data_IF_543052863106
#
_entry.id   IF_543052863106
#
_cell.length_a   1.000
_cell.length_b   1.000
_cell.length_c   1.000
_cell.angle_alpha   90.00
_cell.angle_beta   90.00
_cell.angle_gamma   90.00
#
_symmetry.space_group_name_H-M   'P 1'
#
loop_
_entity.id
_entity.type
_entity.pdbx_description
1 polymer ?
#
# COMPACT_ATOMS: atom_id res chain seq x y z
N UNK A 1 -15.46 17.58 2.26
CA UNK A 1 -14.58 18.10 3.77
C UNK A 1 -13.67 18.58 3.44
N UNK A 2 -13.17 20.19 4.26
CA UNK A 2 -11.81 20.76 4.49
C UNK A 2 -11.21 20.11 5.81
N UNK A 3 -10.21 20.95 5.62
CA UNK A 3 -9.24 20.63 6.83
C UNK A 3 -9.53 21.07 8.35
N UNK A 4 -10.23 22.56 8.34
CA UNK A 4 -11.17 22.53 9.70
C UNK A 4 -11.89 21.20 9.89
N UNK A 5 -13.08 20.84 9.56
CA UNK A 5 -13.53 19.69 9.49
C UNK A 5 -12.82 18.60 9.92
N UNK A 6 -11.63 17.88 9.53
CA UNK A 6 -10.61 17.42 9.71
C UNK A 6 -10.47 17.69 11.14
N UNK A 7 -9.74 18.34 11.33
CA UNK A 7 -9.06 18.88 12.29
C UNK A 7 -9.81 18.90 13.92
N UNK A 8 -11.09 19.16 13.68
CA UNK A 8 -11.81 18.72 15.09
C UNK A 8 -12.32 16.85 15.07
N UNK A 9 -11.50 16.41 14.33
CA UNK A 9 -12.22 14.55 14.64
C UNK A 9 -10.98 14.46 15.70
N UNK A 10 -10.63 13.16 16.37
CA UNK A 10 -10.49 12.59 17.48
C UNK A 10 -10.17 11.02 17.45
N UNK A 11 -9.62 9.95 17.09
CA UNK A 11 -8.72 10.22 16.29
C UNK A 11 -8.43 10.41 14.81
N UNK A 12 -7.29 11.58 14.59
CA UNK A 12 -7.00 11.71 12.92
C UNK A 12 -6.66 10.29 12.50
N UNK A 13 -7.29 10.09 11.47
CA UNK A 13 -6.56 8.43 10.41
C UNK A 13 -6.92 8.81 8.85
N UNK A 14 -5.82 9.79 8.10
CA UNK A 14 -5.44 9.69 7.11
C UNK A 14 -5.24 8.49 6.18
N UNK A 15 -5.68 8.90 4.65
CA UNK A 15 -5.33 7.74 3.07
C UNK A 15 -4.44 8.43 2.18
N UNK A 16 -3.47 8.58 1.99
CA UNK A 16 -2.92 10.03 1.33
C UNK A 16 -2.59 9.06 -0.46
N UNK A 17 -3.03 9.76 -1.13
CA UNK A 17 -3.98 9.05 -2.63
C UNK A 17 -4.72 7.99 -2.90
N UNK A 18 -5.51 8.10 -1.91
CA UNK A 18 -6.40 6.92 -1.41
C UNK A 18 -7.39 6.40 -2.47
N UNK A 19 -7.44 7.89 -3.59
CA UNK A 19 -8.09 7.51 -4.79
C UNK A 19 -9.46 6.71 -4.63
N UNK A 20 -10.05 5.36 -5.13
CA UNK A 20 -10.54 4.45 -5.33
C UNK A 20 -11.11 3.97 -4.14
N UNK A 21 -9.88 3.31 -3.39
CA UNK A 21 -9.54 2.93 -2.29
C UNK A 21 -10.28 3.40 -0.25
N UNK A 22 -11.05 3.82 -0.63
CA UNK A 22 -11.74 4.60 0.79
C UNK A 22 -12.57 4.46 1.16
N UNK A 23 -13.79 5.31 1.98
CA UNK A 23 -14.70 5.18 2.57
C UNK A 23 -15.87 5.22 1.47
N UNK A 24 -16.83 4.30 0.75
CA UNK A 24 -17.17 3.41 2.12
C UNK A 24 -16.87 1.52 1.70
N UNK A 25 -15.33 1.92 1.59
CA UNK A 25 -14.97 0.50 1.54
C UNK A 25 -14.71 -0.37 2.65
N UNK A 26 -15.01 -1.57 3.04
CA UNK A 26 -14.58 -2.23 4.31
C UNK A 26 -13.23 -1.76 4.72
N UNK A 27 -12.73 -1.39 6.16
CA UNK A 27 -11.51 -1.17 6.40
C UNK A 27 -11.02 0.03 6.47
N UNK A 28 -11.72 1.01 5.22
CA UNK A 28 -11.45 2.72 5.07
C UNK A 28 -12.33 3.07 5.72
N UNK A 29 -13.27 2.99 6.38
CA UNK A 29 -14.74 3.46 6.92
C UNK A 29 -13.91 4.92 8.20
N UNK A 30 -12.75 4.44 8.91
CA UNK A 30 -12.06 5.72 9.53
C UNK A 30 -11.10 6.82 8.86
N UNK A 31 -10.77 6.43 7.78
CA UNK A 31 -10.12 7.08 7.38
C UNK A 31 -10.52 8.21 6.44
N UNK A 32 -9.92 9.16 6.51
CA UNK A 32 -9.99 10.50 5.78
C UNK A 32 -9.27 10.37 4.33
N UNK A 33 -9.74 10.25 3.04
CA UNK A 33 -8.50 10.27 1.72
C UNK A 33 -8.62 11.02 1.48
N UNK A 34 -7.08 11.64 1.31
CA UNK A 34 -6.23 13.02 0.94
C UNK A 34 -5.84 12.61 -0.35
N UNK A 35 -6.71 13.47 -1.57
CA UNK A 35 -5.95 13.43 -2.80
C UNK A 35 -6.36 14.49 -3.41
N UNK A 36 -5.56 14.52 -4.57
CA UNK A 36 -5.34 15.72 -5.57
C UNK A 36 -6.95 15.62 -6.38
N UNK A 37 -7.53 14.61 -6.81
CA UNK A 37 -8.92 14.30 -7.28
C UNK A 37 -9.42 13.48 -6.12
N UNK A 38 -10.22 13.92 -4.52
CA UNK A 38 -10.77 13.16 -3.96
C UNK A 38 -12.15 12.56 -4.47
N UNK A 39 -12.35 11.41 -4.34
CA UNK A 39 -13.47 10.91 -4.90
C UNK A 39 -14.67 10.89 -4.48
N UNK A 40 -15.01 11.59 -3.37
CA UNK A 40 -16.23 11.94 -2.86
C UNK A 40 -16.00 13.10 -1.30
N UNK A 41 -17.47 13.20 -1.24
CA UNK A 41 -18.08 14.46 -0.40
C UNK A 41 -17.88 14.02 1.12
N UNK A 42 -17.72 14.83 2.10
CA UNK A 42 -17.97 14.50 3.52
C UNK A 42 -16.91 13.66 4.28
N UNK A 43 -15.94 12.80 3.70
CA UNK A 43 -15.06 11.74 3.92
C UNK A 43 -13.55 12.00 3.24
N UNK A 44 -13.10 12.74 2.23
CA UNK A 44 -12.41 12.86 1.37
C UNK A 44 -11.80 14.79 1.72
N UNK A 45 -10.98 14.64 1.25
CA UNK A 45 -9.97 16.41 1.55
C UNK A 45 -9.23 16.28 -0.15
N UNK A 46 -9.61 17.58 -1.05
CA UNK A 46 -8.58 17.86 -2.05
C UNK A 46 -7.49 18.41 -1.68
N UNK A 47 -6.63 17.59 -1.59
CA UNK A 47 -4.84 18.44 -1.45
C UNK A 47 -3.72 17.86 -2.22
N UNK A 48 -2.98 18.35 -2.85
CA UNK A 48 -1.64 18.11 -3.29
C UNK A 48 -0.35 17.51 -2.91
N UNK A 49 -0.53 16.76 -2.46
CA UNK A 49 0.51 16.07 -1.54
C UNK A 49 1.91 16.22 -1.26
N UNK A 50 2.83 17.21 -2.63
CA UNK A 50 3.53 17.67 -3.01
C UNK A 50 3.70 18.89 -2.24
N UNK A 51 2.70 19.42 -1.55
CA UNK A 51 2.57 20.53 -0.48
C UNK A 51 2.18 20.31 0.72
N UNK A 52 2.74 21.20 1.44
CA UNK A 52 2.41 20.84 3.31
C UNK A 52 1.01 20.34 3.42
N UNK A 53 0.84 19.73 4.16
CA UNK A 53 -0.74 19.80 4.54
C UNK A 53 -0.95 20.66 5.51
N UNK A 54 -2.20 21.11 6.04
CA UNK A 54 -2.29 22.24 6.39
C UNK A 54 -2.90 21.60 7.81
N UNK A 55 -2.76 20.79 8.62
CA UNK A 55 -2.67 20.05 10.15
C UNK A 55 -1.42 20.44 11.17
N UNK A 56 -1.72 20.78 12.40
CA UNK A 56 -0.46 21.16 13.26
C UNK A 56 0.26 19.31 12.97
N UNK A 57 1.17 19.96 13.51
CA UNK A 57 2.31 18.92 14.18
C UNK A 57 1.67 18.05 15.32
N UNK A 58 1.85 16.82 14.90
CA UNK A 58 1.63 15.70 16.63
C UNK A 58 0.14 15.50 16.19
N UNK A 59 -1.25 15.42 14.95
CA UNK A 59 -2.25 15.54 15.41
C UNK A 59 -2.84 14.80 14.75
N UNK A 60 -1.72 14.06 14.16
CA UNK A 60 -2.74 12.52 13.21
C UNK A 60 -2.11 11.43 13.95
N UNK A 61 -3.39 10.12 14.24
CA UNK A 61 -2.96 9.25 14.55
C UNK A 61 -2.36 8.12 13.94
N UNK A 62 -2.41 7.79 12.05
CA UNK A 62 -2.57 6.79 11.53
C UNK A 62 -2.38 7.36 10.23
N UNK A 63 -1.54 7.19 9.30
CA UNK A 63 -1.48 7.35 7.57
C UNK A 63 -1.35 6.16 7.37
N UNK A 64 -2.21 6.11 6.50
CA UNK A 64 -2.30 4.70 4.82
C UNK A 64 -1.70 5.74 4.24
N UNK A 65 -0.92 4.56 3.44
CA UNK A 65 -0.86 5.13 2.14
C UNK A 65 -0.21 3.65 1.16
N UNK A 66 -0.82 3.71 -0.13
CA UNK A 66 -0.82 2.38 -0.92
C UNK A 66 -1.20 2.94 -2.52
N UNK A 67 -0.22 2.16 -3.10
CA UNK A 67 -0.39 2.58 -4.61
C UNK A 67 -0.24 4.03 -4.98
N UNK A 68 0.52 5.08 -4.03
CA UNK A 68 0.97 6.41 -4.38
C UNK A 68 2.48 6.62 -4.65
N UNK A 69 2.87 6.38 -3.66
CA UNK A 69 4.58 6.86 -3.98
C UNK A 69 5.15 6.61 -5.07
N UNK A 70 5.01 5.16 -5.93
CA UNK A 70 5.48 5.12 -7.51
C UNK A 70 5.26 6.28 -8.42
N UNK A 71 3.92 7.06 -8.04
CA UNK A 71 3.65 8.32 -8.72
C UNK A 71 4.26 9.46 -8.86
N UNK A 72 5.05 9.61 -7.65
CA UNK A 72 5.84 10.84 -7.62
C UNK A 72 7.38 10.55 -7.32
N UNK A 73 8.59 11.79 -7.68
CA UNK A 73 9.72 11.64 -7.94
C UNK A 73 10.16 11.55 -5.86
N UNK A 74 11.39 10.89 -6.22
CA UNK A 74 12.20 10.12 -4.80
C UNK A 74 12.25 11.32 -4.35
N UNK A 75 12.06 12.73 -4.22
CA UNK A 75 12.63 13.61 -3.55
C UNK A 75 11.07 14.16 -3.00
N UNK A 76 10.36 13.94 -3.88
CA UNK A 76 8.87 14.20 -3.09
C UNK A 76 8.46 13.40 -2.53
N UNK A 77 8.91 11.91 -2.21
CA UNK A 77 8.78 11.28 -1.61
C UNK A 77 9.44 11.48 -0.51
N UNK A 78 10.68 11.86 -0.34
CA UNK A 78 11.38 11.77 1.03
C UNK A 78 10.42 12.88 1.48
N UNK A 79 10.12 14.34 0.96
CA UNK A 79 9.48 15.30 1.47
C UNK A 79 8.00 14.90 1.67
N UNK A 80 7.17 14.33 1.41
CA UNK A 80 6.10 13.55 1.56
C UNK A 80 5.94 12.99 3.23
N UNK A 81 7.13 12.01 3.03
CA UNK A 81 7.19 10.70 4.57
C UNK A 81 7.63 11.81 5.51
N UNK A 82 8.57 12.70 5.38
CA UNK A 82 9.39 13.72 6.48
C UNK A 82 7.98 14.67 7.09
N UNK A 83 6.95 15.26 6.31
CA UNK A 83 5.30 15.93 6.40
C UNK A 83 4.82 15.09 7.06
N UNK A 84 4.56 13.87 6.87
CA UNK A 84 4.24 12.52 7.71
C UNK A 84 4.72 12.19 8.69
N UNK A 85 5.78 12.83 8.98
CA UNK A 85 6.60 12.52 10.37
C UNK A 85 5.96 13.77 11.16
N UNK A 86 6.14 14.67 10.61
CA UNK A 86 5.50 16.20 11.32
C UNK A 86 4.11 16.14 12.07
N UNK A 87 3.47 15.08 11.00
CA UNK A 87 2.05 14.84 11.62
C UNK A 87 1.86 14.07 12.49
N UNK A 88 2.41 12.94 12.33
CA UNK A 88 2.21 12.16 13.17
C UNK A 88 2.29 12.19 14.76
N UNK A 89 1.49 11.84 15.81
CA UNK A 89 1.52 12.31 16.72
C UNK A 89 2.83 11.05 17.54
N UNK A 90 3.16 11.38 18.79
CA UNK A 90 3.72 9.91 19.60
C UNK A 90 3.33 9.04 19.56
N UNK A 91 3.67 8.08 19.13
CA UNK A 91 2.92 6.49 19.32
C UNK A 91 2.13 6.23 17.98
N UNK A 92 2.46 7.21 17.24
CA UNK A 92 1.50 7.81 15.48
C UNK A 92 2.26 6.08 14.63
N UNK A 93 1.50 6.12 13.61
CA UNK A 93 2.17 4.79 12.59
C UNK A 93 1.53 5.19 11.28
N UNK A 94 2.31 5.18 10.69
CA UNK A 94 2.63 5.23 9.31
C UNK A 94 2.66 4.04 8.57
N UNK A 95 1.24 3.19 7.39
CA UNK A 95 1.64 2.05 6.69
C UNK A 95 2.16 2.30 4.99
N UNK A 96 2.72 1.97 4.27
CA UNK A 96 3.12 2.08 3.34
C UNK A 96 2.88 1.05 2.61
N UNK A 97 2.23 0.69 1.28
CA UNK A 97 2.24 -0.17 0.73
C UNK A 97 2.58 0.59 -0.84
N UNK A 98 3.30 0.05 -1.07
CA UNK A 98 3.84 -0.03 -3.04
C UNK A 98 3.93 -0.99 -3.59
N UNK A 99 4.09 -0.98 -4.89
CA UNK A 99 4.59 -2.27 -5.84
C UNK A 99 6.36 -2.18 -5.65
N UNK A 100 6.61 -3.73 -5.36
CA UNK A 100 8.02 -4.05 -5.51
C UNK A 100 8.46 -4.64 -6.73
N UNK A 101 9.52 -3.92 -8.04
CA UNK A 101 9.64 -4.18 -8.40
C UNK A 101 11.09 -4.78 -8.50
N UNK A 102 11.33 -5.23 -7.23
CA UNK A 102 12.65 -6.65 -6.53
C UNK A 102 11.95 -7.33 -7.06
N UNK A 103 10.45 -8.05 -7.46
CA UNK A 103 9.68 -9.18 -7.79
C UNK A 103 10.43 -9.66 -8.74
N UNK A 104 11.22 -11.04 -9.32
CA UNK A 104 11.80 -11.43 -10.35
C UNK A 104 10.30 -11.28 -11.54
N UNK A 105 9.80 -10.98 -11.90
CA UNK A 105 8.70 -10.70 -13.12
C UNK A 105 8.58 -9.38 -13.32
N UNK A 106 8.65 -8.17 -12.55
CA UNK A 106 9.03 -6.92 -12.65
C UNK A 106 10.65 -5.98 -12.73
N UNK A 107 11.36 -6.99 -12.43
CA UNK A 107 12.71 -6.48 -11.84
C UNK A 107 13.29 -6.27 -13.38
N UNK A 108 13.10 -6.91 -14.86
CA UNK A 108 13.27 -6.34 -15.94
C UNK A 108 12.96 -5.17 -16.13
N UNK A 109 11.99 -4.54 -15.95
CA UNK A 109 11.58 -3.11 -15.62
C UNK A 109 12.15 -2.22 -15.08
N UNK A 110 12.57 -2.70 -13.58
CA UNK A 110 13.71 -1.97 -12.87
C UNK A 110 14.73 -1.75 -13.52
N UNK A 111 15.65 -2.53 -14.12
CA UNK A 111 16.67 -2.43 -15.05
C UNK A 111 16.78 -1.62 -16.13
N UNK A 112 15.37 -2.00 -16.75
CA UNK A 112 15.34 -0.76 -17.83
C UNK A 112 15.25 0.61 -17.45
N UNK A 113 14.58 1.19 -16.01
CA UNK A 113 14.38 2.11 -15.65
C UNK A 113 12.93 2.90 -15.98
N UNK A 114 12.03 1.72 -16.25
CA UNK A 114 10.51 2.19 -16.88
C UNK A 114 9.85 1.49 -16.91
N UNK A 115 8.19 1.41 -16.77
CA UNK A 115 7.48 0.28 -16.69
C UNK A 115 6.64 0.58 -18.09
N UNK A 116 6.09 -0.09 -19.21
CA UNK A 116 5.35 0.55 -20.36
C UNK A 116 3.77 0.20 -19.94
N UNK A 117 3.99 -1.07 -18.82
CA UNK A 117 2.42 -1.54 -18.47
C UNK A 117 1.76 -0.22 -17.47
N UNK A 118 2.87 0.25 -17.29
CA UNK A 118 2.85 1.36 -15.60
C UNK A 118 3.05 2.22 -16.29
N UNK A 119 3.15 3.49 -17.32
CA UNK A 119 4.00 4.65 -17.67
C UNK A 119 3.87 5.67 -16.74
N UNK A 120 2.68 6.11 -15.64
CA UNK A 120 2.82 6.87 -15.00
C UNK A 120 3.45 6.34 -13.57
N UNK A 121 3.94 5.06 -13.25
CA UNK A 121 5.09 5.08 -12.20
C UNK A 121 6.21 5.65 -12.19
N UNK A 122 6.50 6.71 -12.25
CA UNK A 122 7.66 7.84 -12.03
C UNK A 122 8.53 7.01 -11.18
N UNK A 123 8.67 6.42 -10.03
CA UNK A 123 9.32 5.90 -9.38
C UNK A 123 9.00 4.53 -9.27
N UNK A 124 10.26 3.80 -9.66
CA UNK A 124 10.18 2.00 -10.00
C UNK A 124 10.47 2.03 -8.01
N UNK A 125 9.30 1.52 -7.19
CA UNK A 125 9.70 1.39 -5.85
C UNK A 125 10.39 0.24 -5.65
N UNK A 126 11.13 -0.41 -4.86
CA UNK A 126 11.28 -1.45 -4.56
C UNK A 126 11.89 -1.34 -3.18
N UNK A 127 12.46 -2.90 -2.32
CA UNK A 127 13.08 -2.27 -1.36
C UNK A 127 13.95 -1.78 -0.74
N UNK A 128 15.15 -2.25 -1.56
CA UNK A 128 16.39 -1.22 -0.98
C UNK A 128 16.27 0.07 -1.67
N UNK A 129 15.31 0.59 -2.41
CA UNK A 129 15.39 2.57 -2.66
C UNK A 129 14.20 2.75 -1.45
N UNK A 130 13.24 2.16 -1.39
CA UNK A 130 12.33 2.80 0.01
C UNK A 130 13.38 2.55 1.55
N UNK A 131 13.87 0.93 1.68
CA UNK A 131 14.98 1.40 2.72
C UNK A 131 15.64 2.54 2.96
N UNK A 132 16.93 2.70 2.08
CA UNK A 132 17.36 4.00 1.88
C UNK A 132 16.31 4.98 1.95
N UNK A 133 15.59 5.60 1.66
CA UNK A 133 14.87 6.86 2.12
C UNK A 133 14.23 6.92 3.20
N UNK A 134 14.35 5.71 4.04
CA UNK A 134 13.21 5.69 5.19
C UNK A 134 14.26 5.77 5.98
N UNK A 135 15.47 5.20 6.17
CA UNK A 135 16.61 4.68 7.01
C UNK A 135 17.43 6.71 6.84
N UNK A 136 16.97 8.02 6.09
CA UNK A 136 17.65 9.15 6.00
C UNK A 136 16.10 9.69 7.38
N UNK A 137 15.62 9.76 7.45
CA UNK A 137 14.35 9.90 7.92
C UNK A 137 14.22 9.93 9.73
N UNK A 138 13.52 11.08 10.06
CA UNK A 138 13.74 10.73 12.10
C UNK A 138 12.71 9.52 12.65
N UNK A 139 11.81 8.62 11.53
CA UNK A 139 11.36 7.66 12.45
C UNK A 139 11.76 7.49 13.93
N UNK A 140 11.61 6.61 14.52
CA UNK A 140 12.10 5.76 15.61
C UNK A 140 12.44 4.15 15.62
N UNK A 141 11.36 3.79 14.48
CA UNK A 141 11.92 2.84 14.08
C UNK A 141 10.98 2.63 12.77
N UNK A 142 11.45 1.55 11.90
CA UNK A 142 10.56 0.78 10.74
C UNK A 142 10.41 -0.63 10.69
N UNK A 143 9.31 -0.61 10.23
CA UNK A 143 9.07 -2.38 9.97
C UNK A 143 8.85 -2.56 8.71
N UNK A 144 8.99 -3.77 7.72
CA UNK A 144 9.86 -4.09 6.47
C UNK A 144 8.69 -5.57 6.65
N UNK A 145 7.17 -5.85 6.26
CA UNK A 145 6.38 -6.90 6.40
C UNK A 145 6.68 -7.97 4.79
N UNK A 146 6.42 -7.39 4.02
CA UNK A 146 6.62 -7.87 2.69
C UNK A 146 7.41 -7.39 1.75
N UNK A 147 8.37 -8.09 0.97
CA UNK A 147 9.50 -7.68 0.56
C UNK A 147 10.13 -8.80 -0.27
N UNK A 148 10.61 -7.98 -1.77
CA UNK A 148 11.35 -8.84 -2.51
C UNK A 148 12.93 -8.64 -2.22
N UNK A 149 14.20 -9.39 -1.68
CA UNK A 149 15.75 -9.28 -1.63
C UNK A 149 16.03 -10.79 -2.57
N UNK A 150 17.18 -10.08 -2.92
CA UNK A 150 17.90 -11.28 -3.78
C UNK A 150 16.93 -12.54 -4.33
N UNK A 151 15.94 -12.00 -4.94
CA UNK A 151 14.84 -13.21 -5.92
C UNK A 151 14.03 -14.17 -4.91
N UNK A 152 14.26 -13.42 -3.50
CA UNK A 152 13.30 -14.46 -2.29
C UNK A 152 12.18 -13.30 -2.01
N UNK A 153 11.25 -13.94 -2.05
CA UNK A 153 10.20 -13.20 -1.19
C UNK A 153 9.87 -13.08 0.39
N UNK A 154 10.11 -12.28 1.19
CA UNK A 154 10.18 -11.95 2.37
C UNK A 154 8.76 -11.60 2.58
N UNK A 155 8.18 -12.58 3.81
CA UNK A 155 7.06 -12.66 4.48
C UNK A 155 6.53 -12.97 5.57
N UNK A 156 6.55 -11.36 6.74
CA UNK A 156 5.90 -11.36 7.84
C UNK A 156 5.02 -11.25 8.02
N UNK A 157 4.32 -11.91 8.90
CA UNK A 157 2.49 -11.53 9.31
C UNK A 157 2.73 -10.35 10.42
N UNK A 158 1.56 -9.44 9.14
CA UNK A 158 1.37 -8.08 9.34
C UNK A 158 0.23 -7.55 10.68
N UNK A 159 0.48 -7.31 11.46
CA UNK A 159 0.10 -6.99 12.56
C UNK A 159 -0.81 -5.75 12.30
N UNK A 160 -2.59 -6.16 12.23
CA UNK A 160 -3.55 -5.33 11.91
C UNK A 160 -4.05 -4.90 13.40
N UNK A 161 -4.00 -5.40 14.57
CA UNK A 161 -4.06 -4.37 15.90
C UNK A 161 -4.60 -2.98 15.76
N UNK A 162 -3.33 -2.28 15.54
CA UNK A 162 -3.01 -1.27 15.28
C UNK A 162 -3.93 -0.33 14.23
N UNK A 163 -5.29 -0.96 13.74
CA UNK A 163 -5.89 -0.30 12.85
C UNK A 163 -5.83 -0.29 11.47
N UNK A 164 -4.88 -0.40 11.26
CA UNK A 164 -4.33 -0.47 9.96
C UNK A 164 -4.18 -1.74 8.88
N UNK A 165 -4.87 -0.97 7.67
CA UNK A 165 -5.44 -1.72 6.59
C UNK A 165 -4.18 -2.33 5.32
N UNK A 166 -4.50 -3.02 4.88
CA UNK A 166 -3.78 -3.42 3.50
C UNK A 166 -4.93 -3.67 2.21
N UNK A 167 -4.80 -2.89 0.92
CA UNK A 167 -5.13 -3.07 0.32
C UNK A 167 -6.14 -4.21 -0.12
N UNK A 168 -5.17 -4.78 -0.28
CA UNK A 168 -5.23 -6.62 -0.97
C UNK A 168 -4.78 -7.19 0.41
N UNK A 169 -5.69 -7.25 0.99
CA UNK A 169 -5.19 -8.91 2.18
C UNK A 169 -5.46 -9.71 1.40
N UNK A 170 -6.03 -10.44 0.78
CA UNK A 170 -5.72 -11.70 -0.26
C UNK A 170 -4.94 -11.90 -0.84
N UNK A 171 -4.11 -10.96 -0.87
CA UNK A 171 -2.69 -11.13 -1.66
C UNK A 171 -1.89 -11.87 -0.18
N UNK A 172 -1.90 -11.68 0.79
CA UNK A 172 -0.99 -12.19 1.73
C UNK A 172 -1.32 -13.66 1.85
N UNK A 173 -0.64 -13.99 2.08
CA UNK A 173 -0.62 -15.90 1.85
C UNK A 173 -1.11 -16.50 2.90
N UNK A 174 -0.99 -15.36 4.72
CA UNK A 174 -0.91 -15.92 5.76
C UNK A 174 -2.16 -14.50 6.04
N UNK A 175 -3.00 -13.78 5.56
CA UNK A 175 -4.24 -13.03 5.74
C UNK A 175 -5.58 -13.91 5.10
N UNK A 176 -4.74 -14.57 4.30
CA UNK A 176 -5.89 -15.85 3.78
C UNK A 176 -6.49 -16.55 4.95
N UNK A 177 -7.83 -16.10 5.33
CA UNK A 177 -8.72 -16.71 6.22
C UNK A 177 -9.71 -16.92 5.45
N UNK A 178 -9.26 -18.18 4.07
CA UNK A 178 -10.57 -18.86 3.49
C UNK A 178 -10.68 -19.86 4.12
N UNK A 179 -12.19 -20.44 4.62
CA UNK A 179 -12.99 -20.95 5.00
C UNK A 179 -12.55 -22.63 4.07
N UNK A 180 -12.76 -23.58 4.54
CA UNK A 180 -12.30 -25.10 3.73
C UNK A 180 -12.67 -24.96 2.95
N UNK A 181 -14.04 -24.56 2.64
CA UNK A 181 -15.21 -24.79 1.89
C UNK A 181 -14.59 -23.86 0.16
N UNK A 182 -13.84 -22.38 0.86
CA UNK A 182 -13.94 -21.72 -0.07
C UNK A 182 -12.58 -22.18 -0.56
N UNK A 183 -11.63 -23.03 0.37
CA UNK A 183 -10.34 -23.71 -0.29
C UNK A 183 -10.59 -24.11 -1.18
N UNK A 184 -11.61 -25.58 -1.39
CA UNK A 184 -11.88 -26.43 -1.77
C UNK A 184 -12.63 -25.80 -3.39
N UNK A 185 -13.19 -24.84 -3.43
CA UNK A 185 -14.08 -24.83 -4.11
C UNK A 185 -12.87 -23.61 -5.47
N UNK A 186 -12.18 -23.03 -4.64
CA UNK A 186 -10.83 -22.22 -6.04
C UNK A 186 -10.50 -23.50 -6.66
N UNK A 187 -9.95 -24.63 -5.35
CA UNK A 187 -9.30 -26.04 -5.78
C UNK A 187 -9.81 -26.41 -7.30
N UNK A 188 -11.17 -26.84 -6.96
CA UNK A 188 -12.02 -27.47 -7.81
C UNK A 188 -12.21 -26.88 -9.25
N UNK A 189 -12.36 -25.44 -9.15
CA UNK A 189 -12.65 -23.97 -10.71
C UNK A 189 -11.25 -24.29 -10.82
N UNK A 190 -10.09 -23.83 -10.07
CA UNK A 190 -8.75 -24.32 -10.64
C UNK A 190 -8.71 -25.46 -11.70
N UNK A 191 -8.49 -26.24 -10.95
CA UNK A 191 -8.75 -27.70 -11.88
C UNK A 191 -9.40 -28.01 -12.75
N UNK A 192 -10.64 -27.64 -12.88
CA UNK A 192 -11.59 -27.69 -14.31
C UNK A 192 -11.00 -26.48 -15.31
N UNK A 193 -10.66 -25.45 -15.13
CA UNK A 193 -9.85 -24.41 -15.94
C UNK A 193 -8.28 -25.13 -16.69
N UNK A 194 -8.05 -25.83 -15.24
CA UNK A 194 -6.62 -26.25 -16.23
C UNK A 194 -6.82 -27.58 -17.42
N UNK A 195 -7.57 -28.09 -17.00
CA UNK A 195 -8.49 -29.16 -17.86
C UNK A 195 -8.92 -28.67 -18.86
N UNK A 196 -10.06 -27.80 -18.87
CA UNK A 196 -10.11 -26.75 -20.39
C UNK A 196 -9.06 -26.21 -21.16
N UNK A 197 -8.17 -25.59 -20.74
CA UNK A 197 -7.26 -25.03 -21.19
C UNK A 197 -5.40 -25.72 -21.46
N UNK A 198 -5.66 -26.88 -20.76
CA UNK A 198 -4.68 -27.46 -20.47
C UNK A 198 -3.75 -27.71 -19.76
N UNK A 199 -2.66 -28.18 -18.99
CA UNK A 199 -2.33 -28.45 -17.76
C UNK A 199 -0.71 -27.70 -17.88
N UNK A 200 -1.01 -26.85 -19.09
CA UNK A 200 0.35 -25.52 -19.10
C UNK A 200 -0.32 -24.47 -18.43
N UNK A 201 -1.48 -24.17 -17.92
CA UNK A 201 -2.09 -23.51 -17.49
C UNK A 201 -1.09 -22.54 -16.30
N UNK A 202 -0.19 -21.58 -16.39
CA UNK A 202 0.44 -21.32 -15.39
C UNK A 202 0.04 -20.26 -13.84
N UNK A 203 0.75 -20.68 -13.02
CA UNK A 203 -0.15 -19.85 -11.46
C UNK A 203 -0.52 -18.67 -11.99
N UNK A 204 0.13 -18.01 -13.21
CA UNK A 204 0.14 -16.31 -13.30
C UNK A 204 -1.58 -16.34 -14.16
N UNK A 205 -1.65 -17.63 -14.61
CA UNK A 205 -3.11 -17.70 -15.43
C UNK A 205 -4.49 -17.64 -14.37
N UNK A 206 -4.18 -18.41 -13.88
CA UNK A 206 -5.15 -18.75 -12.68
C UNK A 206 -5.45 -17.63 -11.77
N UNK A 207 -4.20 -16.79 -10.71
CA UNK A 207 -4.25 -15.78 -10.66
C UNK A 207 -5.24 -14.46 -11.23
N UNK A 208 -4.89 -14.50 -12.60
CA UNK A 208 -5.85 -13.31 -13.59
C UNK A 208 -7.25 -13.67 -13.31
N UNK A 209 -7.27 -15.10 -13.82
CA UNK A 209 -8.83 -15.46 -13.45
C UNK A 209 -9.23 -15.43 -12.00
N UNK A 210 -8.42 -15.56 -11.08
CA UNK A 210 -9.39 -15.68 -9.56
C UNK A 210 -9.33 -13.88 -9.09
N UNK A 211 -8.79 -13.08 -9.82
CA UNK A 211 -9.13 -11.78 -9.76
C UNK A 211 -8.24 -11.15 -8.83
N UNK A 212 -7.27 -12.11 -8.78
CA UNK A 212 -6.29 -11.98 -7.35
C UNK A 212 -4.78 -11.32 -8.13
N UNK A 213 -4.13 -10.81 -7.82
CA UNK A 213 -2.74 -10.34 -7.97
C UNK A 213 -2.10 -11.59 -7.59
N UNK A 214 -1.62 -13.12 -8.21
CA UNK A 214 -1.09 -13.48 -7.46
C UNK A 214 0.31 -13.55 -6.41
N UNK A 215 1.07 -12.65 -7.24
CA UNK A 215 2.14 -12.35 -6.48
C UNK A 215 1.82 -11.08 -6.09
N UNK A 216 2.46 -11.41 -4.36
CA UNK A 216 2.61 -10.13 -3.36
C UNK A 216 3.08 -9.31 -4.19
N UNK A 217 2.71 -8.08 -5.11
CA UNK A 217 3.48 -7.45 -5.60
C UNK A 217 3.93 -5.75 -5.05
N UNK A 218 3.44 -5.94 -3.96
CA UNK A 218 3.53 -5.17 -2.77
C UNK A 218 4.61 -4.87 -1.86
N UNK A 219 5.79 -4.04 -2.08
CA UNK A 219 5.99 -3.70 -0.37
C UNK A 219 5.14 -3.22 0.38
N UNK A 220 5.53 -3.89 2.13
CA UNK A 220 4.89 -3.08 2.91
C UNK A 220 5.53 -3.19 3.76
N UNK A 221 5.63 -1.49 4.13
CA UNK A 221 6.20 -1.27 5.60
C UNK A 221 5.55 -0.16 6.65
N UNK A 222 6.46 -0.34 8.09
CA UNK A 222 5.83 0.25 8.75
C UNK A 222 6.66 1.34 9.64
N UNK A 223 6.34 2.93 9.76
CA UNK A 223 7.19 4.09 9.95
C UNK A 223 6.58 3.94 11.75
N UNK A 224 7.20 4.51 12.65
CA UNK A 224 7.19 4.98 14.29
C UNK A 224 7.44 6.21 14.12
N UNK A 225 6.66 6.92 14.82
CA UNK A 225 6.98 7.84 15.93
C UNK A 225 6.73 7.84 16.87
N UNK A 226 7.75 7.81 17.69
CA UNK A 226 7.96 7.44 19.24
C UNK A 226 7.60 8.96 19.63
#
# INVERSE_FOLDING_TARGET
>A
MNWSEVLIKDPIYLNLGGSNNCHPKVGYEKYISVDINPPGEGWSVKQDLRKPIPLPDNSVTRILSEDFLEHIKVEEIKALLLECFRLLKPGGIMRIGVPDYNNPKDYPYLKRGSDPRFPHHITLTNYKLMRKIIEELPFSRHEFYHYWDNGKFICKKIDYSFGMIRRTPDNDPRCRTTSLKQKVDVALKDFMYKLLRGFRVSEEDLSVRRGHRLHVTSLVVDLFKD
#
